data_IF_779800459270
#
_entry.id   IF_779800459270
#
_cell.length_a   1.000
_cell.length_b   1.000
_cell.length_c   1.000
_cell.angle_alpha   90.00
_cell.angle_beta   90.00
_cell.angle_gamma   90.00
#
_symmetry.space_group_name_H-M   'P 1'
#
loop_
_entity.id
_entity.type
_entity.pdbx_description
1 polymer ?
#
# COMPACT_ATOMS: atom_id res chain seq x y z
N UNK A 1 -36.23 -5.40 -23.39
CA UNK A 1 -34.42 -4.98 -23.21
C UNK A 1 -34.31 -3.76 -22.11
N UNK A 2 -35.04 -2.39 -22.20
CA UNK A 2 -34.86 -1.62 -21.53
C UNK A 2 -34.88 -0.72 -20.38
N UNK A 3 -35.60 -2.07 -19.60
CA UNK A 3 -35.99 -2.32 -18.42
C UNK A 3 -34.33 -2.31 -17.25
N UNK A 4 -33.86 -3.08 -18.21
CA UNK A 4 -32.32 -3.72 -17.93
C UNK A 4 -31.59 -2.68 -17.41
N UNK A 5 -31.09 -2.17 -18.64
CA UNK A 5 -30.19 -0.51 -18.92
C UNK A 5 -30.14 0.51 -17.79
N UNK A 6 -31.62 0.58 -17.09
CA UNK A 6 -31.88 1.74 -15.88
C UNK A 6 -31.39 0.91 -14.73
N UNK A 7 -31.66 -0.66 -14.66
CA UNK A 7 -31.17 -0.87 -13.28
C UNK A 7 -29.69 -1.34 -13.10
N UNK A 8 -28.92 -1.23 -14.12
CA UNK A 8 -27.50 -0.87 -14.43
C UNK A 8 -26.51 -0.23 -14.51
N UNK A 9 -27.48 1.22 -14.65
CA UNK A 9 -26.22 2.45 -15.01
C UNK A 9 -25.67 2.82 -14.08
N UNK A 10 -25.88 2.57 -12.81
CA UNK A 10 -24.87 3.31 -11.55
C UNK A 10 -23.71 2.14 -10.95
N UNK A 11 -24.02 1.15 -11.84
CA UNK A 11 -22.94 -0.10 -11.65
C UNK A 11 -21.57 0.29 -13.25
N UNK A 12 -22.39 0.79 -14.49
CA UNK A 12 -21.89 0.78 -15.26
C UNK A 12 -20.65 2.37 -14.74
N UNK A 13 -21.37 3.42 -14.21
CA UNK A 13 -20.68 4.60 -13.60
C UNK A 13 -19.66 4.42 -12.99
N UNK A 14 -19.95 3.40 -11.69
CA UNK A 14 -18.72 2.75 -10.93
C UNK A 14 -17.67 2.12 -11.08
N UNK A 15 -17.62 1.05 -12.47
CA UNK A 15 -16.89 0.36 -13.46
C UNK A 15 -16.01 1.67 -13.88
N UNK A 16 -16.76 2.83 -14.58
CA UNK A 16 -15.82 3.78 -15.43
C UNK A 16 -15.38 4.55 -14.08
N UNK A 17 -15.70 5.02 -13.48
CA UNK A 17 -15.32 5.80 -12.15
C UNK A 17 -13.75 4.83 -11.45
N UNK A 18 -13.71 3.30 -11.39
CA UNK A 18 -12.63 2.26 -10.88
C UNK A 18 -11.98 2.54 -12.04
N UNK A 19 -11.86 2.22 -13.32
CA UNK A 19 -10.87 2.15 -14.62
C UNK A 19 -10.16 3.69 -14.75
N UNK A 20 -11.08 4.51 -14.08
CA UNK A 20 -10.07 5.60 -14.33
C UNK A 20 -9.27 6.20 -12.96
N UNK A 21 -9.45 5.64 -11.81
CA UNK A 21 -8.83 5.68 -10.64
C UNK A 21 -7.73 5.04 -10.68
N UNK A 22 -7.68 3.53 -11.37
CA UNK A 22 -6.62 2.93 -11.86
C UNK A 22 -5.36 3.03 -12.95
N UNK A 23 -5.93 3.95 -13.98
CA UNK A 23 -5.56 4.98 -15.19
C UNK A 23 -4.35 5.62 -14.01
N UNK A 24 -5.64 6.88 -13.68
CA UNK A 24 -4.51 7.82 -12.77
C UNK A 24 -3.43 7.17 -11.54
N UNK A 25 -3.72 6.79 -10.69
CA UNK A 25 -3.25 5.90 -9.32
C UNK A 25 -2.32 4.71 -9.69
N UNK A 26 -2.30 4.27 -10.41
CA UNK A 26 -1.27 2.82 -10.86
C UNK A 26 -0.44 2.92 -12.54
N UNK A 27 -1.32 3.46 -13.55
CA UNK A 27 -0.44 3.22 -14.94
C UNK A 27 -0.02 4.40 -14.95
N UNK A 28 -0.17 5.92 -14.89
CA UNK A 28 0.04 7.37 -15.14
C UNK A 28 1.56 7.47 -14.55
N UNK A 29 1.73 6.72 -12.75
CA UNK A 29 3.04 6.80 -12.53
C UNK A 29 4.45 5.54 -12.09
N UNK A 30 3.67 4.38 -12.71
CA UNK A 30 4.40 3.02 -13.53
C UNK A 30 5.45 3.36 -13.66
N UNK A 31 5.88 3.75 -14.41
CA UNK A 31 7.94 3.92 -14.96
C UNK A 31 8.47 4.95 -14.37
N UNK A 32 7.56 5.48 -13.37
CA UNK A 32 8.39 6.77 -11.48
C UNK A 32 8.05 5.70 -10.28
N UNK A 33 7.69 4.59 -10.46
CA UNK A 33 7.77 3.67 -9.25
C UNK A 33 8.82 2.83 -9.30
N UNK A 34 8.45 1.76 -10.06
CA UNK A 34 9.34 0.64 -10.95
C UNK A 34 10.04 1.33 -11.94
N UNK A 35 11.31 1.72 -11.66
CA UNK A 35 12.47 1.94 -12.07
C UNK A 35 13.68 1.15 -11.89
N UNK A 36 14.69 1.67 -12.07
CA UNK A 36 16.02 0.59 -11.79
C UNK A 36 15.68 -0.25 -10.50
N UNK A 37 14.77 0.13 -9.56
CA UNK A 37 14.26 -0.04 -8.13
C UNK A 37 12.80 0.02 -8.44
N UNK A 38 11.97 -0.39 -7.09
CA UNK A 38 10.84 -0.75 -6.73
C UNK A 38 10.95 0.98 -5.60
N UNK A 39 10.79 2.15 -5.80
CA UNK A 39 11.02 3.35 -5.33
C UNK A 39 9.54 3.90 -4.80
N UNK A 40 9.74 3.84 -3.70
CA UNK A 40 8.24 4.40 -2.99
C UNK A 40 8.32 5.73 -2.74
N UNK A 41 7.58 6.54 -2.52
CA UNK A 41 7.59 7.86 -2.74
C UNK A 41 7.39 8.76 -2.06
N UNK A 42 8.27 9.40 -1.49
CA UNK A 42 7.86 10.22 -0.33
C UNK A 42 9.47 9.91 0.83
N UNK A 43 9.41 9.84 1.85
CA UNK A 43 10.10 9.56 3.30
C UNK A 43 9.43 9.00 3.62
N UNK A 44 8.41 8.70 4.42
CA UNK A 44 6.93 8.15 5.04
C UNK A 44 6.57 7.00 4.91
N UNK A 45 6.55 6.42 3.08
CA UNK A 45 6.42 5.20 2.90
C UNK A 45 7.73 4.02 3.29
N UNK A 46 8.78 4.73 3.07
CA UNK A 46 10.38 4.08 3.41
C UNK A 46 10.06 3.95 5.06
N UNK A 47 9.74 4.95 5.94
CA UNK A 47 9.41 3.93 7.13
C UNK A 47 8.44 3.18 7.55
N UNK A 48 7.31 3.31 6.70
CA UNK A 48 6.01 2.05 6.67
C UNK A 48 7.13 1.06 6.30
N UNK A 49 7.86 0.84 5.50
CA UNK A 49 8.31 -0.26 5.12
C UNK A 49 9.59 -1.08 5.80
N UNK A 50 10.30 -0.06 6.62
CA UNK A 50 11.49 -0.72 7.42
C UNK A 50 10.30 -1.59 8.89
N UNK A 51 9.31 -0.72 9.24
CA UNK A 51 8.06 -1.23 9.99
C UNK A 51 7.49 -2.37 9.87
N UNK A 52 6.85 -2.77 8.58
CA UNK A 52 6.62 -3.45 8.05
C UNK A 52 7.41 -4.80 8.02
N UNK A 53 8.91 -4.83 7.02
CA UNK A 53 9.61 -5.79 7.05
C UNK A 53 10.20 -6.23 8.35
N UNK A 54 10.43 -5.26 9.56
CA UNK A 54 10.31 -5.78 10.78
C UNK A 54 9.35 -6.43 11.10
N UNK A 55 7.80 -5.94 11.21
CA UNK A 55 7.00 -6.91 11.60
C UNK A 55 6.67 -8.39 11.31
N UNK A 56 6.66 -8.46 9.91
CA UNK A 56 7.12 -9.58 9.02
C UNK A 56 7.86 -10.66 9.46
N UNK A 57 9.21 -10.49 10.12
CA UNK A 57 10.37 -11.20 10.99
C UNK A 57 9.60 -11.66 12.10
N UNK A 58 8.57 -10.60 13.23
CA UNK A 58 8.90 -11.14 13.97
C UNK A 58 6.81 -11.33 14.47
N UNK A 59 6.00 -12.02 13.53
CA UNK A 59 5.16 -11.51 13.40
C UNK A 59 4.73 -12.42 14.48
N UNK A 60 3.23 -12.08 15.25
CA UNK A 60 1.98 -11.07 14.83
C UNK A 60 2.63 -9.51 16.00
N UNK A 61 4.04 -9.72 16.40
CA UNK A 61 4.83 -8.59 17.34
C UNK A 61 4.83 -7.40 16.12
N UNK A 62 5.19 -6.25 16.30
CA UNK A 62 5.57 -5.05 15.63
C UNK A 62 5.91 -4.02 16.97
N UNK A 63 7.44 -3.28 16.85
CA UNK A 63 7.84 -2.58 17.30
C UNK A 63 7.17 -1.05 17.75
N UNK A 64 7.56 -0.32 18.96
CA UNK A 64 6.79 0.82 19.04
C UNK A 64 7.80 1.73 19.52
N UNK A 65 8.77 1.22 19.28
CA UNK A 65 10.10 2.20 20.03
C UNK A 65 11.38 1.79 18.89
N UNK A 66 11.91 2.68 18.24
CA UNK A 66 12.93 2.58 17.19
C UNK A 66 14.30 3.06 17.63
N UNK A 67 15.14 2.59 18.24
CA UNK A 67 16.53 2.83 18.06
C UNK A 67 17.68 3.31 16.82
N UNK A 68 16.78 2.80 15.20
CA UNK A 68 17.48 3.02 14.48
C UNK A 68 17.24 4.36 13.73
N UNK A 69 16.59 5.10 14.47
CA UNK A 69 16.56 6.63 13.80
C UNK A 69 16.48 7.14 15.34
N UNK A 70 16.84 8.61 14.95
CA UNK A 70 16.96 9.65 15.80
C UNK A 70 18.08 9.66 16.83
N UNK A 71 19.70 8.77 16.19
CA UNK A 71 20.78 8.69 16.97
C UNK A 71 21.23 9.30 17.97
N UNK A 72 21.59 9.41 18.86
CA UNK A 72 21.83 8.25 19.76
C UNK A 72 20.93 7.80 20.89
N UNK A 73 19.37 8.12 20.47
CA UNK A 73 18.13 8.61 21.29
C UNK A 73 17.15 7.32 21.19
N UNK A 74 16.94 7.75 19.65
CA UNK A 74 15.83 6.37 19.60
C UNK A 74 14.42 7.40 19.35
N UNK A 75 13.39 6.56 18.79
CA UNK A 75 12.22 7.84 18.66
C UNK A 75 11.14 6.54 19.08
N UNK A 76 9.51 6.92 19.78
CA UNK A 76 8.74 6.46 19.45
C UNK A 76 7.95 6.39 18.18
N UNK A 77 7.33 5.36 17.62
CA UNK A 77 6.74 5.16 16.57
C UNK A 77 5.23 5.36 16.49
N UNK A 78 4.98 6.72 15.99
CA UNK A 78 3.67 7.13 16.17
C UNK A 78 2.83 6.63 14.77
N UNK A 79 3.28 5.89 13.91
CA UNK A 79 2.49 5.14 12.97
C UNK A 79 1.63 3.82 13.56
N UNK A 80 0.87 4.56 12.80
CA UNK A 80 -0.94 3.39 13.27
C UNK A 80 -0.86 2.02 12.92
N UNK A 81 -0.93 1.11 13.71
CA UNK A 81 -1.07 -0.77 13.86
C UNK A 81 -1.65 -0.94 12.70
N UNK A 82 -2.90 -0.16 11.86
CA UNK A 82 -3.54 -0.99 10.64
C UNK A 82 -2.59 -1.06 9.47
N UNK A 83 -2.25 0.05 8.69
CA UNK A 83 -1.23 -0.31 8.03
C UNK A 83 -0.16 -1.01 8.03
N UNK A 84 0.70 -1.05 9.07
CA UNK A 84 1.92 -2.02 9.66
C UNK A 84 1.13 -3.61 9.43
N UNK A 85 0.43 -3.59 10.48
CA UNK A 85 -0.22 -5.38 10.15
C UNK A 85 -0.98 -5.81 8.64
N UNK A 86 -1.84 -4.85 8.57
CA UNK A 86 -2.28 -5.00 6.97
C UNK A 86 -1.51 -5.42 5.85
N UNK A 87 -0.66 -4.42 6.03
CA UNK A 87 0.86 -4.90 4.81
C UNK A 87 1.67 -6.06 5.15
N UNK A 88 1.60 -6.08 6.38
CA UNK A 88 2.40 -7.27 6.66
C UNK A 88 2.21 -8.62 6.05
N UNK A 89 0.32 -8.16 6.74
CA UNK A 89 -0.03 -9.32 6.10
C UNK A 89 -0.14 -10.09 4.44
N UNK A 90 -0.64 -9.01 4.17
CA UNK A 90 -0.10 -8.60 2.46
C UNK A 90 0.70 -9.36 1.70
N UNK A 91 2.17 -8.92 2.15
CA UNK A 91 3.54 -9.34 2.01
C UNK A 91 3.86 -10.72 2.27
N UNK A 92 3.42 -11.30 3.33
CA UNK A 92 3.10 -12.67 4.10
C UNK A 92 2.59 -13.81 2.88
N UNK A 93 1.16 -13.35 2.60
CA UNK A 93 0.19 -14.06 1.45
C UNK A 93 1.11 -14.07 0.18
N UNK A 94 1.41 -12.73 -0.37
CA UNK A 94 2.56 -13.03 -1.28
C UNK A 94 3.92 -13.24 -1.40
N UNK A 95 4.59 -13.72 -0.37
CA UNK A 95 5.65 -14.13 -0.22
C UNK A 95 6.80 -13.36 -0.61
N UNK A 96 6.13 -12.07 -0.07
CA UNK A 96 7.13 -11.03 -0.55
C UNK A 96 7.71 -10.15 0.75
N UNK A 97 8.68 -10.73 1.87
CA UNK A 97 9.34 -10.47 3.18
C UNK A 97 9.99 -9.27 3.94
N UNK A 98 10.80 -9.00 1.81
CA UNK A 98 11.67 -8.00 2.28
C UNK A 98 12.35 -7.39 0.96
N UNK A 99 12.97 -6.33 0.94
CA UNK A 99 14.01 -5.96 -0.35
C UNK A 99 13.02 -5.23 -0.97
N UNK A 100 13.41 -5.61 -2.71
CA UNK A 100 12.21 -5.10 -3.10
C UNK A 100 11.02 -5.59 -4.02
N UNK A 101 11.08 -7.48 -3.37
CA UNK A 101 9.47 -7.60 -3.79
C UNK A 101 8.10 -7.43 -2.54
N UNK A 102 8.68 -7.16 -1.22
CA UNK A 102 7.90 -6.18 -0.50
C UNK A 102 7.87 -5.13 -0.98
N UNK A 103 8.26 -4.37 -1.28
CA UNK A 103 8.25 -3.01 -1.70
C UNK A 103 7.19 -2.97 -3.02
N UNK A 104 6.98 -3.77 -3.98
CA UNK A 104 6.22 -3.91 -5.15
C UNK A 104 5.11 -4.26 -4.20
N UNK A 105 4.59 -4.90 -3.39
CA UNK A 105 3.11 -5.39 -3.33
C UNK A 105 2.74 -3.87 -2.18
N UNK A 106 3.85 -3.35 -1.32
CA UNK A 106 3.70 -2.12 -0.28
C UNK A 106 3.11 -1.13 -1.25
N UNK A 107 3.83 -0.50 -3.02
CA UNK A 107 3.55 -0.02 -3.53
C UNK A 107 1.93 0.31 -4.07
N UNK A 108 1.38 -1.12 -4.25
CA UNK A 108 -0.50 -0.84 -4.49
C UNK A 108 -1.02 -0.50 -3.19
N UNK A 109 -0.80 -0.81 -2.21
CA UNK A 109 -1.68 -0.03 -1.33
C UNK A 109 -2.54 1.03 -1.03
N UNK A 110 -2.00 1.91 -1.48
CA UNK A 110 -1.83 3.61 -1.22
C UNK A 110 -3.09 3.54 -2.78
N UNK A 111 -2.62 2.98 -3.90
CA UNK A 111 -3.84 2.88 -4.97
C UNK A 111 -5.11 2.03 -4.61
N UNK A 112 -4.86 0.58 -3.63
CA UNK A 112 -6.41 -0.37 -3.78
C UNK A 112 -6.94 0.67 -2.76
N UNK A 113 -6.46 1.39 -1.99
CA UNK A 113 -7.64 1.74 -0.70
C UNK A 113 -8.23 3.12 -1.50
N UNK A 114 -7.46 4.25 -2.73
CA UNK A 114 -8.28 5.23 -3.49
C UNK A 114 -8.89 4.64 -4.28
N UNK A 115 -8.63 3.24 -4.72
CA UNK A 115 -9.87 3.01 -5.71
C UNK A 115 -11.15 2.40 -4.81
N UNK A 116 -10.87 1.74 -3.70
CA UNK A 116 -11.82 1.16 -2.89
C UNK A 116 -13.08 2.24 -2.36
N UNK A 117 -12.25 3.40 -2.22
CA UNK A 117 -12.98 4.34 -1.42
C UNK A 117 -14.23 5.01 -2.63
N UNK A 118 -14.47 4.21 -3.44
CA UNK A 118 -15.68 4.76 -4.71
C UNK A 118 -16.85 4.14 -4.33
N UNK A 119 -16.71 3.16 -3.59
CA UNK A 119 -17.97 2.30 -2.85
C UNK A 119 -18.11 2.72 -1.73
#
# INVERSE_FOLDING_TARGET
>A
MRRNIESYWHLAILIVAVLISIKIRVLNPWNSVFTWTVRLGGNDPWYYYRLIENCIHNFPNRIWFDPFTYYPFGSYTHFGPFLVYFSSILGMIFGATSGESLRAVLAFIPAIGGTVIIF
#
